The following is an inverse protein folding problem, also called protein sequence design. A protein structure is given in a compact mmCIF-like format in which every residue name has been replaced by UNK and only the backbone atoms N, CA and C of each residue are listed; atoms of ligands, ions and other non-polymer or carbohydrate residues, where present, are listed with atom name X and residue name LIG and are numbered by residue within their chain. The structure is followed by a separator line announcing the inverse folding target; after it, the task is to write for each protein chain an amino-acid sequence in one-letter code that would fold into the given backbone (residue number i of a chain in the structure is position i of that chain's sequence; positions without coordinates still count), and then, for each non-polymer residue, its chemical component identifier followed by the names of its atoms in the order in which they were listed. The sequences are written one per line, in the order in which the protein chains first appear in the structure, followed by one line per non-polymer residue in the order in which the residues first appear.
data_IF_987791937299
#
_entry.id   IF_987791937299
#
_cell.length_a   1.000
_cell.length_b   1.000
_cell.length_c   1.000
_cell.angle_alpha   90.00
_cell.angle_beta   90.00
_cell.angle_gamma   90.00
#
_symmetry.space_group_name_H-M   'P 1'
#
loop_
_entity.id
_entity.type
_entity.pdbx_description
1 polymer ?
#
# COMPACT_ATOMS: atom_id res chain seq x y z
N UNK A 1 37.74 55.28 24.93
CA UNK A 1 37.83 53.95 24.36
C UNK A 1 39.02 53.45 23.86
N UNK A 2 39.55 53.93 23.47
CA UNK A 2 41.09 53.25 22.93
C UNK A 2 42.07 53.16 24.33
N UNK A 3 41.91 53.79 24.96
CA UNK A 3 42.95 53.94 26.45
C UNK A 3 42.35 52.42 27.38
N UNK A 4 41.15 52.52 27.69
CA UNK A 4 40.70 51.50 28.07
C UNK A 4 40.92 50.11 27.70
N UNK A 5 41.51 49.44 26.43
CA UNK A 5 41.97 48.67 25.56
C UNK A 5 42.99 48.10 25.68
N UNK A 6 43.61 49.44 25.96
CA UNK A 6 45.29 48.94 26.42
C UNK A 6 45.66 48.28 27.93
N UNK A 7 44.51 48.26 28.49
CA UNK A 7 44.89 48.03 29.83
C UNK A 7 44.26 46.37 29.97
N UNK A 8 45.87 45.50 30.57
CA UNK A 8 45.79 43.64 30.66
C UNK A 8 44.42 43.39 31.58
N UNK A 9 44.11 44.30 32.41
CA UNK A 9 42.98 44.28 32.76
C UNK A 9 41.86 44.07 32.06
N UNK A 10 41.56 45.30 31.66
CA UNK A 10 40.12 45.22 30.69
C UNK A 10 39.84 43.86 29.67
N UNK A 11 41.35 43.43 29.05
CA UNK A 11 41.46 42.81 28.11
C UNK A 11 40.98 41.27 28.97
N UNK A 12 41.62 40.90 29.83
CA UNK A 12 41.29 39.47 30.23
C UNK A 12 40.08 39.46 30.93
N UNK A 13 38.71 40.77 31.73
CA UNK A 13 37.72 40.25 31.67
C UNK A 13 36.97 40.52 31.01
N UNK A 14 37.30 40.74 29.93
CA UNK A 14 36.51 41.51 28.33
C UNK A 14 36.53 39.69 27.30
N UNK A 15 37.31 39.04 27.14
CA UNK A 15 37.98 38.06 26.49
C UNK A 15 36.89 36.72 27.58
N UNK A 16 37.43 36.68 29.06
CA UNK A 16 36.26 36.19 29.65
C UNK A 16 35.15 36.60 30.02
N UNK A 17 34.37 37.27 29.64
CA UNK A 17 32.89 37.85 28.96
C UNK A 17 32.83 36.84 28.23
N UNK A 18 33.36 37.45 26.92
CA UNK A 18 33.22 36.75 25.99
C UNK A 18 32.88 35.38 25.92
N UNK A 19 33.59 34.76 26.49
CA UNK A 19 33.70 33.38 26.59
C UNK A 19 32.24 32.78 27.30
N UNK A 20 32.49 33.38 28.43
CA UNK A 20 31.21 32.80 28.79
C UNK A 20 29.39 32.86 28.06
N UNK A 21 29.79 34.17 27.34
CA UNK A 21 28.78 34.30 26.44
C UNK A 21 28.31 33.01 25.82
N UNK A 22 29.30 32.92 24.84
CA UNK A 22 29.69 31.72 24.15
C UNK A 22 29.35 30.62 24.44
N UNK A 23 30.33 30.45 25.48
CA UNK A 23 29.74 29.16 25.90
C UNK A 23 28.50 28.53 26.44
N UNK A 24 27.30 29.60 26.83
CA UNK A 24 26.02 29.21 27.17
C UNK A 24 25.22 29.80 25.50
N UNK A 25 25.92 30.28 24.34
CA UNK A 25 25.16 30.48 23.22
C UNK A 25 25.14 28.89 22.81
N UNK A 26 26.28 27.95 22.65
CA UNK A 26 26.73 26.82 22.72
C UNK A 26 25.89 26.14 23.07
N UNK A 27 25.56 26.20 24.17
CA UNK A 27 24.73 25.23 25.22
C UNK A 27 23.37 25.04 25.01
N UNK A 28 22.82 26.53 24.72
CA UNK A 28 21.52 27.31 24.23
C UNK A 28 21.33 26.50 22.72
N UNK A 29 22.20 26.43 21.54
CA UNK A 29 21.76 26.04 20.62
C UNK A 29 22.03 24.34 20.48
N UNK A 30 23.16 23.99 21.26
CA UNK A 30 22.92 22.89 20.88
C UNK A 30 21.96 22.12 21.63
N UNK A 31 20.75 22.41 22.31
CA UNK A 31 19.96 22.07 23.46
C UNK A 31 18.48 22.55 22.24
N UNK A 32 18.57 23.44 21.97
CA UNK A 32 17.35 23.54 20.38
C UNK A 32 17.45 22.50 19.46
N UNK A 33 18.78 22.24 18.84
CA UNK A 33 19.29 21.47 17.60
C UNK A 33 18.67 19.82 18.26
N UNK A 34 18.74 19.43 19.26
CA UNK A 34 18.46 18.21 19.87
C UNK A 34 17.36 18.21 20.03
N UNK A 35 16.20 19.08 20.46
CA UNK A 35 15.06 19.29 20.57
C UNK A 35 14.54 19.48 19.25
N UNK A 36 14.84 19.73 18.41
CA UNK A 36 14.14 20.08 17.13
C UNK A 36 14.45 18.48 16.18
N UNK A 37 15.67 17.70 16.45
CA UNK A 37 15.90 16.45 15.84
C UNK A 37 15.20 15.37 16.40
N UNK A 38 14.69 15.26 18.07
CA UNK A 38 13.67 14.74 18.67
C UNK A 38 11.94 14.73 18.05
N UNK A 39 12.03 16.22 18.16
CA UNK A 39 10.56 15.98 17.42
C UNK A 39 10.31 15.62 16.12
N UNK A 40 11.38 16.00 15.17
CA UNK A 40 11.01 16.00 14.02
C UNK A 40 11.56 14.18 13.22
N UNK A 41 12.27 13.73 14.08
CA UNK A 41 12.38 11.70 14.71
C UNK A 41 10.76 11.31 14.64
N UNK A 42 9.98 11.81 15.92
CA UNK A 42 8.48 11.48 16.24
C UNK A 42 7.97 11.96 15.38
N UNK A 43 7.44 13.25 14.35
CA UNK A 43 6.71 13.58 13.50
C UNK A 43 6.66 12.40 12.42
N UNK A 44 7.92 12.12 12.29
CA UNK A 44 8.07 11.32 10.96
C UNK A 44 7.95 9.77 11.42
N UNK A 45 7.70 8.93 12.81
CA UNK A 45 7.40 7.89 12.80
C UNK A 45 5.86 7.96 12.86
N UNK A 46 5.31 9.16 13.58
CA UNK A 46 3.83 9.07 13.46
C UNK A 46 3.37 9.17 11.72
N UNK A 47 4.03 9.63 10.68
CA UNK A 47 3.63 9.79 9.56
C UNK A 47 3.96 8.88 8.85
N UNK A 48 5.24 7.96 9.32
CA UNK A 48 5.24 5.95 8.56
C UNK A 48 4.52 5.37 8.88
N UNK A 49 3.50 5.64 10.52
CA UNK A 49 2.63 4.65 10.96
C UNK A 49 0.87 5.43 10.20
N UNK A 50 1.40 6.32 10.21
CA UNK A 50 -0.58 6.97 9.13
C UNK A 50 -0.61 6.40 7.81
N UNK A 51 0.88 6.59 7.18
CA UNK A 51 1.01 6.50 5.68
C UNK A 51 0.57 4.52 5.64
N UNK A 52 0.76 3.89 6.64
CA UNK A 52 1.24 2.51 6.52
C UNK A 52 -0.35 2.27 6.61
N UNK A 53 -1.32 2.47 7.88
CA UNK A 53 -2.83 2.40 7.89
C UNK A 53 -3.21 2.70 6.81
N UNK A 54 -3.37 4.03 6.23
CA UNK A 54 -4.19 4.47 5.23
C UNK A 54 -3.49 3.21 3.70
N UNK A 55 -2.45 3.41 3.63
CA UNK A 55 -2.25 1.91 2.62
C UNK A 55 -2.43 0.31 3.13
N UNK A 56 -2.92 -0.47 4.04
CA UNK A 56 -3.31 -0.81 4.89
C UNK A 56 -5.55 -0.96 4.39
N UNK A 57 -5.59 0.31 4.50
CA UNK A 57 -7.05 0.91 4.65
C UNK A 57 -7.38 0.49 3.27
N UNK A 58 -6.85 1.08 1.97
CA UNK A 58 -7.13 0.99 0.73
C UNK A 58 -7.40 -0.46 0.34
N UNK A 59 -6.29 -1.50 1.38
CA UNK A 59 -6.05 -3.03 0.53
C UNK A 59 -7.14 -3.67 0.79
N UNK A 60 -7.20 -3.29 2.08
CA UNK A 60 -8.33 -4.31 3.11
C UNK A 60 -9.66 -3.99 2.83
N UNK A 61 -10.35 -2.51 2.82
CA UNK A 61 -11.00 -2.73 2.24
C UNK A 61 -11.33 -3.18 1.04
N UNK A 62 -10.70 -3.34 -0.46
CA UNK A 62 -10.67 -4.28 -1.75
C UNK A 62 -10.79 -5.04 -0.91
N UNK A 63 -10.31 -5.89 -0.36
CA UNK A 63 -10.46 -7.32 0.18
C UNK A 63 -11.44 -7.59 0.96
N UNK A 64 -12.42 -6.66 1.58
CA UNK A 64 -13.63 -7.01 2.25
C UNK A 64 -14.73 -6.95 1.14
N UNK A 65 -14.22 -5.81 0.53
CA UNK A 65 -15.46 -5.75 -0.93
C UNK A 65 -15.72 -7.02 -1.32
N UNK A 66 -14.45 -7.40 -1.70
CA UNK A 66 -14.41 -8.91 -2.78
C UNK A 66 -14.98 -9.87 -2.07
N UNK A 67 -14.88 -9.94 -0.91
CA UNK A 67 -15.47 -10.98 0.38
C UNK A 67 -17.00 -10.50 0.37
N UNK A 68 -17.49 -9.50 0.71
CA UNK A 68 -18.71 -9.21 0.73
C UNK A 68 -19.17 -9.43 -0.35
N UNK A 69 -18.65 -9.57 -1.61
CA UNK A 69 -19.03 -9.73 -3.22
C UNK A 69 -19.49 -11.73 -3.34
N UNK A 70 -18.59 -12.44 -2.91
CA UNK A 70 -18.75 -13.42 -2.76
C UNK A 70 -19.56 -14.04 -2.02
N UNK A 71 -19.64 -13.75 -0.44
CA UNK A 71 -20.75 -13.66 0.35
C UNK A 71 -21.92 -13.32 -0.30
N UNK A 72 -22.20 -12.42 -1.02
CA UNK A 72 -23.63 -11.96 -1.67
C UNK A 72 -23.91 -13.03 -2.81
N UNK A 73 -22.74 -13.59 -3.74
CA UNK A 73 -23.24 -13.99 -4.68
C UNK A 73 -23.42 -15.44 -4.10
N UNK A 74 -23.31 -16.21 -3.09
CA UNK A 74 -23.03 -17.19 -2.16
C UNK A 74 -25.16 -17.61 -1.94
N UNK A 75 -25.75 -15.86 -1.88
CA UNK A 75 -27.16 -16.37 -2.25
C UNK A 75 -28.03 -16.20 -2.93
N UNK A 76 -27.06 -16.01 -4.31
CA UNK A 76 -28.17 -15.67 -5.26
C UNK A 76 -28.58 -17.05 -5.64
N UNK A 77 -30.13 -16.46 -6.10
CA UNK A 77 -30.93 -18.10 -6.58
C UNK A 77 -30.92 -17.93 -8.40
N UNK A 78 -29.84 -16.94 -9.10
CA UNK A 78 -29.62 -17.62 -10.53
C UNK A 78 -28.27 -18.53 -10.59
N UNK A 79 -27.48 -18.52 -9.42
CA UNK A 79 -26.51 -18.74 -9.20
C UNK A 79 -26.36 -20.51 -8.71
N UNK A 80 -27.46 -20.56 -7.73
CA UNK A 80 -28.21 -21.68 -7.67
C UNK A 80 -28.33 -22.68 -8.47
N UNK A 81 -29.21 -22.03 -9.36
CA UNK A 81 -30.13 -22.93 -10.24
C UNK A 81 -28.59 -23.09 -11.30
N UNK A 82 -27.90 -22.45 -11.78
CA UNK A 82 -26.19 -22.76 -12.60
C UNK A 82 -26.11 -24.11 -12.19
N UNK A 83 -25.49 -23.61 -10.90
CA UNK A 83 -25.20 -25.12 -10.05
C UNK A 83 -25.85 -26.55 -10.13
N UNK A 84 -27.12 -26.02 -9.97
CA UNK A 84 -28.27 -27.50 -10.01
C UNK A 84 -28.13 -28.10 -11.65
N UNK A 85 -28.02 -27.22 -12.41
CA UNK A 85 -28.17 -27.29 -13.77
C UNK A 85 -27.00 -28.04 -14.23
N UNK A 86 -26.16 -27.52 -14.18
CA UNK A 86 -25.11 -28.02 -14.03
C UNK A 86 -24.25 -29.42 -13.59
N UNK A 87 -24.71 -29.89 -12.32
CA UNK A 87 -24.91 -31.16 -11.74
C UNK A 87 -25.65 -32.10 -12.80
N UNK A 88 -27.06 -31.23 -13.11
CA UNK A 88 -28.38 -32.63 -14.27
C UNK A 88 -27.59 -32.43 -15.22
N UNK A 89 -26.63 -31.92 -16.11
CA UNK A 89 -26.24 -31.84 -17.34
C UNK A 89 -26.72 -31.01 -17.95
N UNK A 90 -28.01 -30.56 -17.78
CA UNK A 90 -28.61 -29.45 -18.16
C UNK A 90 -28.36 -28.44 -19.18
N UNK A 91 -28.56 -28.18 -20.31
CA UNK A 91 -28.15 -27.06 -21.31
C UNK A 91 -28.81 -26.03 -20.32
N UNK A 92 -27.99 -25.03 -19.89
CA UNK A 92 -28.42 -23.49 -19.92
C UNK A 92 -29.43 -22.68 -21.04
N UNK A 93 -30.51 -22.54 -20.68
CA UNK A 93 -31.27 -21.49 -21.82
C UNK A 93 -30.63 -20.15 -21.80
N UNK A 94 -31.32 -19.32 -22.75
CA UNK A 94 -30.71 -18.36 -22.82
C UNK A 94 -30.96 -17.02 -21.43
N UNK A 95 -32.24 -17.02 -20.64
CA UNK A 95 -32.61 -16.43 -20.05
C UNK A 95 -31.72 -16.55 -18.33
N UNK A 96 -31.87 -17.72 -18.37
CA UNK A 96 -30.91 -17.92 -17.07
C UNK A 96 -29.40 -17.53 -17.12
N UNK A 97 -28.55 -17.74 -18.47
CA UNK A 97 -27.71 -17.09 -18.69
C UNK A 97 -27.93 -15.62 -18.42
N UNK A 98 -29.00 -14.54 -18.97
CA UNK A 98 -28.97 -13.16 -18.91
C UNK A 98 -28.86 -13.34 -17.21
N UNK A 99 -29.90 -13.38 -16.59
CA UNK A 99 -29.91 -13.51 -15.38
C UNK A 99 -28.35 -14.02 -14.81
N UNK A 100 -27.97 -14.90 -14.50
CA UNK A 100 -26.32 -15.07 -14.11
C UNK A 100 -25.38 -13.63 -14.96
N UNK A 101 -25.40 -13.32 -15.52
CA UNK A 101 -24.35 -12.00 -15.90
C UNK A 101 -24.85 -10.78 -15.71
N UNK A 102 -26.37 -10.63 -15.39
CA UNK A 102 -27.09 -9.63 -14.81
C UNK A 102 -26.54 -9.44 -13.36
N UNK A 103 -26.66 -10.26 -12.52
CA UNK A 103 -26.13 -10.83 -11.14
C UNK A 103 -24.85 -10.33 -11.24
N UNK A 104 -23.83 -11.13 -12.00
CA UNK A 104 -22.49 -10.53 -11.76
C UNK A 104 -22.48 -9.31 -12.28
N UNK A 105 -23.27 -8.47 -12.62
CA UNK A 105 -22.85 -7.05 -13.03
C UNK A 105 -23.20 -6.47 -11.97
N UNK A 106 -24.29 -6.96 -11.42
CA UNK A 106 -24.86 -5.91 -10.47
C UNK A 106 -24.30 -6.09 -8.86
N UNK A 107 -23.37 -6.87 -9.02
CA UNK A 107 -22.40 -7.25 -7.91
C UNK A 107 -20.90 -6.58 -8.20
N UNK A 108 -20.83 -6.09 -9.47
CA UNK A 108 -19.74 -5.69 -9.58
C UNK A 108 -19.81 -3.99 -9.48
N UNK A 109 -21.18 -3.80 -9.88
CA UNK A 109 -21.59 -2.58 -9.53
C UNK A 109 -21.52 -1.78 -8.04
N UNK A 110 -21.69 -2.92 -7.08
CA UNK A 110 -22.04 -2.31 -5.69
C UNK A 110 -20.96 -2.91 -5.42
N UNK A 111 -19.81 -3.97 -5.83
CA UNK A 111 -18.15 -3.87 -5.09
C UNK A 111 -17.39 -2.05 -5.34
N UNK A 112 -17.50 -0.96 -5.98
CA UNK A 112 -17.12 -0.30 -5.95
C UNK A 112 -16.69 0.12 -8.03
N UNK A 113 -16.01 1.17 -8.11
CA UNK A 113 -15.28 1.60 -9.15
C UNK A 113 -13.88 0.46 -10.14
N UNK A 114 -13.47 -0.42 -8.51
CA UNK A 114 -12.41 -0.53 -8.58
C UNK A 114 -12.04 -2.19 -9.35
N UNK A 115 -13.60 -2.74 -9.32
CA UNK A 115 -13.94 -4.31 -9.82
C UNK A 115 -13.92 -3.90 -11.03
N UNK A 116 -12.67 -4.65 -11.92
CA UNK A 116 -13.19 -4.92 -13.63
C UNK A 116 -13.74 -5.69 -13.68
N UNK A 117 -13.51 -7.05 -13.18
CA UNK A 117 -14.24 -8.38 -13.43
C UNK A 117 -14.41 -9.24 -12.12
N UNK A 118 -15.70 -9.68 -12.30
CA UNK A 118 -16.24 -11.23 -11.50
C UNK A 118 -16.63 -12.32 -12.34
N UNK A 119 -15.42 -13.63 -11.79
CA UNK A 119 -15.40 -14.75 -12.81
C UNK A 119 -16.38 -15.91 -11.85
N UNK A 120 -16.86 -16.61 -11.70
CA UNK A 120 -17.44 -18.12 -11.43
C UNK A 120 -16.80 -19.38 -12.12
N UNK A 121 -16.13 -19.95 -11.41
CA UNK A 121 -16.13 -21.29 -11.72
C UNK A 121 -16.61 -22.63 -11.16
N UNK A 122 -17.22 -23.25 -11.39
CA UNK A 122 -17.79 -24.37 -10.71
C UNK A 122 -17.34 -25.74 -11.04
N UNK A 123 -16.95 -26.34 -10.17
CA UNK A 123 -16.47 -27.69 -9.76
C UNK A 123 -16.43 -28.55 -11.14
N UNK A 124 -16.10 -29.29 -11.77
CA UNK A 124 -16.02 -29.97 -12.55
C UNK A 124 -16.62 -29.47 -14.12
N UNK A 125 -16.40 -28.30 -14.33
CA UNK A 125 -17.10 -27.67 -15.50
C UNK A 125 -15.59 -27.11 -16.33
N UNK A 126 -16.44 -27.01 -17.26
CA UNK A 126 -14.94 -26.70 -18.70
C UNK A 126 -15.56 -25.20 -19.16
N UNK A 127 -16.40 -24.58 -17.94
CA UNK A 127 -16.57 -23.27 -18.40
C UNK A 127 -16.74 -22.45 -17.22
N UNK A 128 -16.36 -21.38 -17.51
CA UNK A 128 -16.33 -20.23 -16.39
C UNK A 128 -17.58 -18.82 -16.83
N UNK A 129 -17.93 -18.47 -15.56
CA UNK A 129 -19.31 -17.57 -15.99
C UNK A 129 -18.58 -16.05 -15.91
N UNK A 130 -19.17 -15.05 -16.39
CA UNK A 130 -18.65 -13.71 -16.11
C UNK A 130 -19.98 -12.26 -16.68
N UNK A 131 -19.62 -11.87 -16.27
CA UNK A 131 -20.68 -10.51 -16.53
C UNK A 131 -20.42 -10.05 -18.31
N UNK A 132 -19.70 -10.94 -18.44
CA UNK A 132 -19.56 -10.63 -20.16
C UNK A 132 -19.74 -11.82 -21.15
N UNK A 133 -20.07 -12.85 -20.35
CA UNK A 133 -21.02 -13.76 -20.77
C UNK A 133 -20.14 -15.39 -20.41
N UNK A 134 -20.13 -16.79 -20.84
CA UNK A 134 -19.99 -17.43 -20.54
C UNK A 134 -18.31 -18.09 -21.76
N UNK A 135 -17.13 -18.30 -20.90
CA UNK A 135 -16.23 -18.57 -21.52
C UNK A 135 -15.67 -19.94 -21.54
N UNK A 136 -15.08 -20.82 -22.23
CA UNK A 136 -14.86 -21.93 -22.40
C UNK A 136 -13.03 -21.94 -22.25
N UNK A 137 -12.76 -23.02 -21.24
CA UNK A 137 -11.44 -22.65 -19.80
C UNK A 137 -10.80 -23.83 -21.58
N UNK A 138 -9.71 -23.74 -21.86
CA UNK A 138 -8.56 -24.18 -22.46
C UNK A 138 -7.85 -25.24 -21.35
N UNK A 139 -7.67 -24.36 -20.45
CA UNK A 139 -7.21 -25.24 -18.98
C UNK A 139 -7.64 -24.35 -18.05
N UNK A 140 -8.18 -25.34 -17.22
CA UNK A 140 -8.87 -25.35 -15.68
C UNK A 140 -7.83 -24.88 -15.11
N UNK A 141 -8.17 -23.33 -14.82
CA UNK A 141 -7.63 -22.86 -13.53
C UNK A 141 -7.48 -24.40 -11.99
N UNK A 142 -6.44 -24.89 -11.87
CA UNK A 142 -6.81 -26.10 -11.25
C UNK A 142 -6.71 -25.94 -10.15
N UNK A 143 -8.04 -25.13 -8.99
CA UNK A 143 -8.23 -24.91 -7.78
C UNK A 143 -8.35 -25.83 -6.75
N UNK A 144 -7.69 -27.25 -7.10
CA UNK A 144 -7.53 -27.88 -6.04
C UNK A 144 -7.00 -28.23 -5.17
N UNK A 145 -5.54 -27.37 -5.38
CA UNK A 145 -4.98 -26.77 -4.57
C UNK A 145 -3.95 -25.87 -3.36
N UNK A 146 -5.52 -24.50 -3.77
CA UNK A 146 -5.26 -23.60 -3.55
C UNK A 146 -6.02 -23.27 -2.19
N UNK A 147 -5.53 -22.42 -1.01
CA UNK A 147 -5.73 -22.11 -0.17
C UNK A 147 -6.74 -20.61 -0.49
N UNK A 148 -7.89 -20.95 0.32
CA UNK A 148 -8.46 -19.29 0.37
C UNK A 148 -8.21 -18.59 1.27
N UNK A 149 -8.51 -17.31 1.49
CA UNK A 149 -8.84 -16.50 0.20
C UNK A 149 -6.93 -16.23 -0.19
N UNK A 150 -7.28 -16.55 -1.61
CA UNK A 150 -5.79 -16.16 -2.66
C UNK A 150 -5.53 -15.19 -3.40
N UNK A 151 -4.33 -14.75 -3.17
CA UNK A 151 -4.20 -13.27 -3.70
C UNK A 151 -3.24 -13.61 -5.09
N UNK A 152 -3.20 -12.90 -6.37
CA UNK A 152 -2.17 -13.25 -7.03
C UNK A 152 -2.17 -11.71 -8.04
N UNK A 153 -1.26 -11.48 -8.67
CA UNK A 153 -0.42 -10.34 -9.95
C UNK A 153 -0.81 -11.57 -10.73
N UNK A 154 -1.82 -11.64 -11.44
CA UNK A 154 -1.66 -12.21 -12.78
C UNK A 154 -2.01 -11.01 -14.45
N UNK A 155 -1.59 -11.72 -15.58
CA UNK A 155 -2.68 -11.35 -16.45
C UNK A 155 -2.97 -12.05 -16.60
N UNK A 156 -4.43 -11.76 -17.15
CA UNK A 156 -5.65 -12.94 -17.27
C UNK A 156 -5.07 -13.81 -18.28
N UNK A 157 -4.59 -13.87 -19.30
CA UNK A 157 -4.19 -15.11 -19.96
C UNK A 157 -3.35 -15.60 -19.69
N UNK A 158 -2.46 -15.86 -18.80
CA UNK A 158 -1.31 -16.16 -17.90
C UNK A 158 -2.28 -17.50 -16.75
N UNK A 159 -3.24 -16.75 -16.35
CA UNK A 159 -4.33 -17.07 -14.72
C UNK A 159 -4.97 -18.43 -15.34
N UNK A 160 -5.47 -17.53 -16.66
CA UNK A 160 -6.87 -18.42 -17.15
C UNK A 160 -6.56 -19.15 -18.32
N UNK A 161 -5.82 -19.05 -19.40
CA UNK A 161 -5.14 -19.82 -20.53
C UNK A 161 -6.59 -19.34 -20.90
N UNK A 162 -7.17 -17.77 -21.38
CA UNK A 162 -7.94 -17.34 -22.27
C UNK A 162 -6.51 -16.72 -23.68
N UNK A 163 -7.45 -17.74 -24.47
CA UNK A 163 -7.18 -16.94 -26.11
C UNK A 163 -6.96 -16.05 -26.36
N UNK A 164 -5.78 -15.08 -26.44
CA UNK A 164 -5.50 -14.14 -26.52
C UNK A 164 -5.49 -13.24 -28.12
N UNK A 165 -6.15 -14.14 -29.09
CA UNK A 165 -6.25 -13.40 -29.58
C UNK A 165 -7.91 -13.27 -30.09
N UNK A 166 -8.84 -13.20 -29.17
CA UNK A 166 -10.45 -13.09 -28.75
C UNK A 166 -10.35 -11.73 -27.63
N UNK A 167 -9.51 -11.79 -27.35
CA UNK A 167 -9.77 -10.83 -25.68
C UNK A 167 -8.15 -10.03 -25.26
N UNK A 168 -8.02 -8.53 -25.58
CA UNK A 168 -7.12 -7.62 -26.08
C UNK A 168 -6.98 -7.67 -24.22
N UNK A 169 -6.87 -8.82 -23.43
CA UNK A 169 -7.01 -8.63 -21.67
C UNK A 169 -5.43 -8.34 -21.45
N UNK A 170 -4.70 -7.20 -22.32
CA UNK A 170 -3.45 -6.99 -21.91
C UNK A 170 -3.18 -6.83 -20.24
N UNK A 171 -4.29 -6.31 -19.57
CA UNK A 171 -4.15 -5.36 -18.54
C UNK A 171 -3.20 -6.51 -17.56
N UNK A 172 -2.52 -6.08 -16.50
CA UNK A 172 -2.50 -6.37 -15.14
C UNK A 172 -3.17 -6.47 -14.22
N UNK A 173 -3.58 -7.40 -13.69
CA UNK A 173 -5.06 -7.23 -13.05
C UNK A 173 -4.20 -7.68 -10.90
N UNK A 174 -5.06 -7.22 -9.98
CA UNK A 174 -4.97 -7.84 -9.11
C UNK A 174 -6.33 -9.44 -8.87
N UNK A 175 -5.77 -10.47 -8.94
CA UNK A 175 -6.63 -11.14 -8.90
C UNK A 175 -7.06 -11.42 -7.59
N UNK A 176 -8.78 -11.47 -6.55
CA UNK A 176 -8.79 -12.30 -5.16
C UNK A 176 -9.50 -13.56 -6.17
N UNK A 177 -8.92 -14.29 -5.42
CA UNK A 177 -10.09 -16.21 -5.07
C UNK A 177 -10.63 -16.30 -4.00
N UNK A 178 -11.79 -16.72 -4.09
CA UNK A 178 -12.39 -17.27 -2.72
C UNK A 178 -13.54 -18.42 -3.16
N UNK A 179 -13.50 -19.32 -2.23
CA UNK A 179 -14.50 -20.54 -2.42
C UNK A 179 -15.63 -20.19 -2.35
N UNK A 180 -16.44 -20.40 -3.78
CA UNK A 180 -18.01 -20.68 -3.88
C UNK A 180 -18.74 -21.72 -2.72
N UNK A 181 -19.64 -21.23 -1.82
CA UNK A 181 -20.15 -22.25 -1.08
C UNK A 181 -21.33 -21.97 -1.00
N UNK A 182 -22.42 -23.47 -1.50
CA UNK A 182 -23.62 -23.73 -0.93
C UNK A 182 -23.65 -23.46 0.22
N UNK A 183 -25.29 -23.03 0.48
CA UNK A 183 -25.88 -22.95 1.53
C UNK A 183 -25.73 -24.23 2.65
N UNK A 184 -25.45 -25.22 2.39
CA UNK A 184 -24.69 -26.25 3.55
C UNK A 184 -23.00 -25.99 3.81
N UNK A 185 -22.49 -24.95 3.58
CA UNK A 185 -20.60 -24.98 3.34
C UNK A 185 -20.70 -25.70 2.41
N UNK A 186 -21.21 -26.44 1.60
CA UNK A 186 -19.98 -27.27 0.89
C UNK A 186 -19.71 -26.50 -0.10
N UNK A 187 -18.58 -26.61 -0.29
CA UNK A 187 -17.76 -25.70 -1.81
C UNK A 187 -17.89 -26.55 -3.19
N UNK A 188 -18.70 -25.36 -4.03
CA UNK A 188 -18.67 -26.07 -5.24
C UNK A 188 -18.17 -25.03 -6.53
N UNK A 189 -17.27 -24.17 -6.06
CA UNK A 189 -16.95 -23.91 -7.45
C UNK A 189 -15.68 -22.82 -6.47
N UNK A 190 -15.54 -21.69 -7.71
CA UNK A 190 -14.51 -20.18 -7.12
C UNK A 190 -15.14 -18.96 -7.75
N UNK A 191 -15.06 -18.40 -7.05
CA UNK A 191 -15.15 -16.90 -7.46
C UNK A 191 -13.87 -15.82 -7.65
N UNK A 192 -13.49 -15.49 -8.79
CA UNK A 192 -12.04 -14.84 -8.64
C UNK A 192 -13.06 -13.60 -9.24
N UNK A 193 -12.17 -12.30 -8.69
CA UNK A 193 -12.60 -10.79 -8.40
C UNK A 193 -11.54 -10.15 -8.81
N UNK A 194 -11.55 -9.76 -10.17
CA UNK A 194 -10.37 -8.89 -10.81
C UNK A 194 -10.36 -7.90 -10.38
N UNK A 195 -8.71 -6.79 -9.62
CA UNK A 195 -9.37 -5.44 -9.58
C UNK A 195 -7.87 -4.86 -10.71
N UNK A 196 -8.39 -4.08 -11.33
CA UNK A 196 -7.79 -3.17 -12.14
C UNK A 196 -6.65 -2.58 -11.37
N UNK A 197 -5.18 -3.05 -11.69
CA UNK A 197 -3.95 -2.75 -10.90
C UNK A 197 -3.25 -1.99 -10.94
N UNK A 198 -3.49 -0.77 -12.70
CA UNK A 198 -3.63 0.65 -12.51
C UNK A 198 -3.84 1.25 -11.66
N UNK A 199 -4.96 1.23 -11.27
CA UNK A 199 -6.46 2.05 -10.68
C UNK A 199 -5.62 1.69 -9.21
N UNK A 200 -5.28 0.72 -8.54
CA UNK A 200 -4.82 -0.04 -7.23
C UNK A 200 -3.34 0.87 -7.01
N UNK A 201 -2.64 0.84 -7.99
CA UNK A 201 -1.48 1.41 -8.00
C UNK A 201 -0.97 3.26 -7.70
N UNK A 202 -2.13 3.89 -8.39
CA UNK A 202 -2.90 5.65 -8.65
C UNK A 202 -2.94 5.45 -7.18
N UNK A 203 -3.89 4.74 -6.55
CA UNK A 203 -4.17 4.91 -4.99
C UNK A 203 -3.32 5.06 -4.52
N UNK A 204 -2.49 4.08 -4.22
CA UNK A 204 -1.37 4.03 -3.38
C UNK A 204 -0.28 4.65 -3.72
N UNK A 205 0.24 5.60 -4.95
CA UNK A 205 0.85 6.66 -5.43
C UNK A 205 0.29 8.11 -4.31
N UNK A 206 -1.14 8.18 -4.52
CA UNK A 206 -1.48 9.04 -4.18
C UNK A 206 -1.57 8.88 -2.53
N UNK A 207 -1.62 8.02 -2.10
CA UNK A 207 -1.57 7.64 -0.48
C UNK A 207 -0.40 7.90 0.24
N UNK A 208 0.88 7.45 -0.29
CA UNK A 208 2.40 7.52 0.17
C UNK A 208 3.22 8.52 -0.39
N UNK A 209 3.89 9.44 0.50
CA UNK A 209 4.42 10.62 -0.03
C UNK A 209 5.87 10.73 -0.72
N UNK A 210 5.80 11.57 -2.03
CA UNK A 210 7.34 10.92 -2.81
C UNK A 210 8.06 10.40 -2.52
N UNK A 211 8.98 10.87 -0.97
CA UNK A 211 10.07 10.07 -0.24
C UNK A 211 9.77 8.66 0.58
N UNK A 212 8.90 8.47 0.44
CA UNK A 212 8.45 7.00 0.39
C UNK A 212 8.53 6.04 0.15
N UNK A 213 8.71 4.74 0.56
CA UNK A 213 8.86 3.60 0.10
C UNK A 213 7.62 3.00 0.16
N UNK A 214 7.41 1.67 -0.68
CA UNK A 214 6.15 0.79 -0.08
C UNK A 214 6.25 -0.38 -0.86
N UNK A 215 6.96 -1.55 -0.04
CA UNK A 215 6.37 -3.18 -0.23
C UNK A 215 5.65 -3.35 0.03
N UNK A 216 4.32 -4.14 -0.38
CA UNK A 216 3.71 -5.19 -0.21
C UNK A 216 3.87 -6.47 -0.34
N UNK A 217 3.95 -7.52 0.67
CA UNK A 217 3.99 -8.77 0.46
C UNK A 217 3.19 -9.69 0.46
N UNK A 218 3.08 -10.81 -0.59
CA UNK A 218 1.81 -11.46 0.49
C UNK A 218 2.80 -13.42 0.10
N UNK A 219 2.99 -13.91 1.63
CA UNK A 219 3.95 -14.61 2.14
C UNK A 219 4.90 -14.07 2.00
N UNK A 220 5.89 -14.96 1.25
CA UNK A 220 7.16 -14.75 0.98
C UNK A 220 7.45 -14.21 -0.41
N UNK A 221 6.48 -13.83 -1.56
CA UNK A 221 6.54 -13.15 -2.73
C UNK A 221 6.26 -11.25 -2.48
N UNK A 222 6.82 -10.49 -3.45
CA UNK A 222 6.65 -9.00 -3.72
C UNK A 222 6.00 -9.27 -4.15
N UNK A 223 4.43 -8.18 -3.46
CA UNK A 223 3.70 -7.73 -4.67
C UNK A 223 3.65 -6.60 -5.72
N UNK A 224 3.90 -5.77 -4.82
CA UNK A 224 3.56 -4.22 -5.48
C UNK A 224 4.63 -3.60 -4.46
N UNK A 225 5.68 -2.82 -5.45
CA UNK A 225 6.63 -1.94 -4.88
C UNK A 225 6.78 -1.02 -5.58
N UNK A 226 6.63 0.17 -4.48
CA UNK A 226 6.76 1.72 -5.27
C UNK A 226 7.75 2.57 -4.66
N UNK A 227 8.32 3.74 -5.06
CA UNK A 227 9.52 4.49 -3.97
C UNK A 227 10.65 3.35 -3.84
N UNK A 228 11.55 4.45 -2.95
CA UNK A 228 12.54 3.55 -2.89
C UNK A 228 12.52 2.80 -1.20
N UNK A 229 13.16 2.23 -1.48
CA UNK A 229 13.62 1.07 0.01
C UNK A 229 14.66 1.48 0.56
N UNK A 230 14.19 2.54 1.63
CA UNK A 230 15.85 2.97 2.09
C UNK A 230 15.19 3.53 3.20
N UNK A 231 15.54 3.47 4.58
CA UNK A 231 15.03 4.13 5.62
C UNK A 231 14.71 3.08 7.17
N UNK A 232 13.75 3.88 7.68
CA UNK A 232 12.63 2.92 9.29
C UNK A 232 11.65 2.26 7.82
N UNK A 233 11.44 1.18 8.37
CA UNK A 233 10.89 0.10 8.23
C UNK A 233 9.38 0.22 9.15
N UNK A 234 8.38 0.45 8.69
CA UNK A 234 6.87 0.24 9.54
C UNK A 234 5.99 -1.37 8.65
N UNK A 235 5.95 -1.90 9.47
CA UNK A 235 5.30 -2.65 9.02
C UNK A 235 3.99 -3.18 9.79
N UNK A 236 2.84 -3.45 8.88
CA UNK A 236 1.53 -4.36 9.20
C UNK A 236 1.14 -5.53 8.90
N UNK A 237 0.21 -6.55 9.39
CA UNK A 237 -0.51 -7.52 8.63
C UNK A 237 -1.78 -7.02 8.28
N UNK A 238 -1.97 -7.70 7.46
CA UNK A 238 -3.61 -7.21 6.90
C UNK A 238 -4.88 -7.61 7.90
N UNK A 239 -5.85 -7.07 8.46
CA UNK A 239 -6.79 -7.76 8.65
C UNK A 239 -7.49 -8.76 8.11
N UNK A 240 -7.59 -8.58 6.73
CA UNK A 240 -8.41 -9.29 5.97
C UNK A 240 -8.31 -10.54 5.19
N UNK A 241 -6.87 -10.42 5.14
CA UNK A 241 -5.98 -11.55 4.61
C UNK A 241 -4.55 -11.92 4.97
N UNK A 242 -4.71 -13.46 5.33
CA UNK A 242 -3.54 -13.61 6.09
C UNK A 242 -2.32 -13.76 5.27
N UNK A 243 -1.44 -13.66 5.79
CA UNK A 243 0.14 -13.67 5.12
C UNK A 243 0.55 -12.80 3.94
N UNK A 244 -0.54 -11.57 4.21
CA UNK A 244 -0.40 -10.33 3.39
C UNK A 244 0.15 -9.41 4.23
N UNK A 245 1.02 -8.55 4.07
CA UNK A 245 2.20 -7.44 4.86
C UNK A 245 1.97 -6.01 3.74
N UNK A 246 2.21 -5.02 4.98
CA UNK A 246 2.61 -3.77 4.47
C UNK A 246 3.35 -3.45 4.84
N UNK A 247 4.51 -2.71 4.08
CA UNK A 247 5.99 -1.94 4.70
C UNK A 247 5.87 -0.91 3.99
N UNK A 248 5.97 0.03 4.83
CA UNK A 248 6.48 0.94 4.05
C UNK A 248 7.81 2.15 4.88
N UNK A 249 8.34 2.38 3.82
CA UNK A 249 9.64 2.67 4.28
C UNK A 249 9.79 4.18 4.31
N UNK A 250 10.25 4.70 5.55
CA UNK A 250 10.43 6.17 5.55
C UNK A 250 12.13 6.82 5.63
N UNK A 251 12.40 7.82 5.08
CA UNK A 251 13.73 8.18 4.71
C UNK A 251 13.96 8.74 5.84
N UNK A 252 15.53 8.46 6.38
CA UNK A 252 16.05 8.88 7.65
C UNK A 252 17.33 9.98 6.29
N UNK A 253 16.32 11.38 6.12
CA UNK A 253 16.85 12.51 6.21
C UNK A 253 17.28 12.88 7.74
N UNK A 254 18.64 13.40 8.06
CA UNK A 254 19.28 13.98 9.17
C UNK A 254 19.20 15.47 8.84
N UNK A 255 19.26 15.81 7.78
CA UNK A 255 19.70 16.71 7.45
C UNK A 255 18.04 17.39 6.40
N UNK A 256 17.23 18.18 7.07
CA UNK A 256 16.28 19.09 6.21
C UNK A 256 16.59 20.32 5.54
N UNK A 257 16.45 20.82 4.71
CA UNK A 257 16.76 22.10 4.38
C UNK A 257 16.55 23.12 5.34
N UNK A 258 15.27 23.28 6.27
CA UNK A 258 15.32 24.25 7.43
C UNK A 258 16.57 23.67 8.41
N UNK A 259 17.22 22.67 8.30
CA UNK A 259 18.13 22.40 9.19
C UNK A 259 19.04 22.94 8.80
N UNK A 260 19.29 22.80 7.36
CA UNK A 260 20.58 23.40 6.47
C UNK A 260 21.54 24.70 6.83
N UNK A 261 20.04 25.51 6.88
CA UNK A 261 19.95 26.91 7.04
C UNK A 261 20.62 27.09 8.64
N UNK A 262 20.41 26.80 9.99
CA UNK A 262 20.72 26.51 10.86
C UNK A 262 22.03 25.87 11.16
N UNK A 263 22.38 24.89 10.24
CA UNK A 263 23.68 24.82 10.87
C UNK A 263 24.67 26.04 10.29
N UNK A 264 23.83 26.26 8.79
CA UNK A 264 25.04 27.41 8.71
C UNK A 264 24.86 28.52 9.23
N UNK A 265 23.88 29.29 9.67
CA UNK A 265 23.88 30.43 10.85
C UNK A 265 24.99 29.79 12.15
N UNK A 266 24.81 28.77 12.66
CA UNK A 266 25.36 28.39 13.41
C UNK A 266 27.25 28.34 13.17
N UNK A 267 27.07 28.07 11.64
CA UNK A 267 28.87 27.88 11.56
C UNK A 267 29.35 29.59 11.24
N UNK A 268 28.62 30.18 10.54
CA UNK A 268 29.09 31.87 10.70
C UNK A 268 28.91 32.32 12.37
N UNK A 269 28.09 32.27 13.05
CA UNK A 269 28.58 32.82 14.46
C UNK A 269 29.75 32.23 15.34
N UNK A 270 30.19 30.69 14.90
CA UNK A 270 31.02 30.08 15.57
C UNK A 270 32.60 31.15 14.59
N UNK A 271 32.77 31.49 13.14
CA UNK A 271 33.27 31.97 12.83
C UNK A 271 33.72 33.39 13.42
N UNK A 272 32.91 34.12 13.14
CA UNK A 272 32.26 35.34 14.19
C UNK A 272 33.11 35.50 15.37
N UNK A 273 32.72 34.50 16.47
CA UNK A 273 33.33 34.75 17.52
C UNK A 273 34.73 34.22 17.52
N UNK A 274 35.24 33.27 16.91
CA UNK A 274 36.63 33.19 16.79
C UNK A 274 37.74 34.17 16.08
N UNK A 275 37.11 35.26 15.18
CA UNK A 275 37.42 36.38 14.71
C UNK A 275 37.36 37.54 15.82
N UNK A 276 36.83 37.22 16.72
CA UNK A 276 36.59 38.24 18.06
C UNK A 276 37.21 37.95 19.07
N UNK A 277 38.07 36.48 19.39
CA UNK A 277 38.97 35.74 20.00
C UNK A 277 40.12 35.90 19.49
N UNK A 278 40.38 35.80 18.24
CA UNK A 278 41.53 36.20 17.38
C UNK A 278 42.39 38.06 17.28
N UNK A 279 41.02 38.80 17.45
CA UNK A 279 41.49 40.45 17.42
C UNK A 279 41.38 40.77 18.98
N UNK A 280 41.14 40.05 19.54
CA UNK A 280 41.46 40.29 20.90
C UNK A 280 42.64 40.25 21.92
#
# INVERSE_FOLDING_TARGET
MRELFKSRLFRRLFCTYIIVIFTCFIVYTSFIVYEHIQINSIQRERRGEMQLDEVGSILDRRITNAQNIVQNLSYSTALKQLYLNSKLGTVLDSYNLFMIQSELKNTMASGGLSVYKTIIFLNGSDKAYSSSGVIKLSNVFNAENVEYPYLELASLNEAFGFDSNRYSFQKECLLYCDAYTYQNGSEIGTVCILFDLKNLRNNLDDAINDDYGLNILYGNREFITMGERKGKIFSAESSCCPDLFYQVYAPVHIFTEENVVFYILLGIMVMISLGFVYLA
#
